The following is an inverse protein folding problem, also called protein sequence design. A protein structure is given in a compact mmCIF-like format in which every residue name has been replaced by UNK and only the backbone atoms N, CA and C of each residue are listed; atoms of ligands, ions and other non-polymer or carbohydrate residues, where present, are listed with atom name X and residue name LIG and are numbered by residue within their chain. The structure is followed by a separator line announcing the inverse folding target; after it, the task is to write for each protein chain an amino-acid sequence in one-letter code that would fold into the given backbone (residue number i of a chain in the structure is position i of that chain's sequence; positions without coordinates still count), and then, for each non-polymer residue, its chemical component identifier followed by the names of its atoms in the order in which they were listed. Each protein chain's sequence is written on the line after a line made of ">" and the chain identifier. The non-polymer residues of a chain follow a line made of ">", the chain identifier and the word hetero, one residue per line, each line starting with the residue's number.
data_IF_504260023522
#
_entry.id   IF_504260023522
#
_cell.length_a   1.000
_cell.length_b   1.000
_cell.length_c   1.000
_cell.angle_alpha   90.00
_cell.angle_beta   90.00
_cell.angle_gamma   90.00
#
_symmetry.space_group_name_H-M   'P 1'
#
loop_
_entity.id
_entity.type
_entity.pdbx_description
1 polymer ?
#
# COMPACT_ATOMS: atom_id res chain seq x y z
N UNK A 1 24.37 12.56 -11.49
CA UNK A 1 23.25 12.37 -12.05
C UNK A 1 22.65 10.87 -11.76
N UNK A 2 21.70 10.83 -11.57
CA UNK A 2 20.76 9.76 -10.95
C UNK A 2 19.95 9.21 -12.06
N UNK A 3 20.30 8.19 -12.74
CA UNK A 3 19.62 7.35 -14.14
C UNK A 3 18.39 7.37 -13.59
N UNK A 4 17.47 7.70 -14.67
CA UNK A 4 15.70 7.90 -14.55
C UNK A 4 15.83 6.25 -14.73
N UNK A 5 15.74 5.41 -14.08
CA UNK A 5 15.04 4.29 -13.83
C UNK A 5 14.01 4.23 -14.81
N UNK A 6 13.16 3.57 -15.78
CA UNK A 6 11.96 3.69 -16.54
C UNK A 6 11.13 3.44 -15.31
N UNK A 7 9.90 4.18 -15.68
CA UNK A 7 8.82 4.75 -14.03
C UNK A 7 8.63 3.01 -14.53
N UNK A 8 7.93 2.06 -13.72
CA UNK A 8 7.35 1.49 -13.24
C UNK A 8 5.65 1.24 -13.76
N UNK A 9 5.95 -0.25 -14.22
CA UNK A 9 4.01 -0.27 -14.55
C UNK A 9 2.92 0.65 -14.17
N UNK A 10 1.99 1.40 -15.41
CA UNK A 10 1.40 2.12 -14.90
C UNK A 10 0.72 2.41 -13.38
N UNK A 11 0.49 1.47 -12.86
CA UNK A 11 -0.10 1.60 -11.34
C UNK A 11 0.78 2.20 -10.27
N UNK A 12 2.18 1.60 -10.31
CA UNK A 12 3.02 1.87 -9.42
C UNK A 12 3.50 3.08 -9.46
N UNK A 13 3.45 3.69 -10.92
CA UNK A 13 3.61 5.08 -10.54
C UNK A 13 2.30 6.49 -10.14
N UNK A 14 1.35 5.63 -9.67
CA UNK A 14 0.06 6.07 -9.44
C UNK A 14 0.42 7.35 -8.52
N UNK A 15 0.63 7.37 -7.21
CA UNK A 15 1.18 7.88 -6.18
C UNK A 15 1.95 9.09 -6.63
N UNK A 16 3.06 8.51 -7.55
CA UNK A 16 4.07 9.77 -7.99
C UNK A 16 3.44 10.79 -8.68
N UNK A 17 2.39 10.38 -9.54
CA UNK A 17 1.72 11.11 -10.48
C UNK A 17 0.76 11.90 -9.69
N UNK A 18 0.15 11.50 -8.93
CA UNK A 18 -0.87 12.57 -7.80
C UNK A 18 -0.10 13.20 -6.94
N UNK A 19 1.06 13.13 -6.63
CA UNK A 19 1.97 13.55 -5.75
C UNK A 19 2.29 14.82 -6.56
N UNK A 20 3.07 14.70 -7.68
CA UNK A 20 3.65 16.07 -8.62
C UNK A 20 2.52 16.52 -9.09
N UNK A 21 1.31 15.91 -9.34
CA UNK A 21 -0.34 16.73 -10.03
C UNK A 21 -0.83 18.52 -8.79
N UNK A 22 -0.42 17.63 -7.34
CA UNK A 22 -0.96 18.39 -6.65
C UNK A 22 0.22 19.42 -5.68
N UNK A 23 2.14 18.97 -6.09
CA UNK A 23 2.43 19.64 -5.48
C UNK A 23 3.68 19.64 -7.01
N UNK A 24 3.01 20.45 -8.12
CA UNK A 24 3.87 20.50 -9.19
C UNK A 24 5.38 21.30 -9.25
N UNK A 25 5.59 22.19 -8.45
CA UNK A 25 7.02 23.01 -8.05
C UNK A 25 7.50 22.15 -7.45
N UNK A 26 7.67 20.83 -7.10
CA UNK A 26 8.60 20.32 -6.19
C UNK A 26 8.98 19.35 -7.12
N UNK A 27 10.28 19.15 -6.84
CA UNK A 27 11.21 17.76 -7.27
C UNK A 27 11.10 16.47 -6.86
N UNK A 28 10.88 15.27 -7.69
CA UNK A 28 10.59 14.28 -6.83
C UNK A 28 11.31 13.45 -7.65
N UNK A 29 11.99 12.58 -6.31
CA UNK A 29 12.75 11.10 -6.87
C UNK A 29 12.03 10.16 -6.31
N UNK A 30 11.92 9.38 -7.32
CA UNK A 30 11.36 8.19 -6.83
C UNK A 30 12.26 6.80 -7.07
N UNK A 31 12.33 5.87 -5.79
CA UNK A 31 12.87 4.89 -5.74
C UNK A 31 11.57 3.44 -5.84
N UNK A 32 11.80 2.60 -6.62
CA UNK A 32 11.05 0.96 -6.79
C UNK A 32 12.23 0.26 -6.47
N UNK A 33 11.43 -1.25 -5.86
CA UNK A 33 12.50 -1.96 -5.31
C UNK A 33 11.70 -3.03 -5.76
N UNK A 34 11.54 -3.36 -6.96
CA UNK A 34 11.03 -4.45 -8.35
C UNK A 34 12.16 -5.78 -7.55
N UNK A 35 13.34 -5.33 -7.81
CA UNK A 35 13.82 -6.75 -7.56
C UNK A 35 13.71 -7.49 -6.07
N UNK A 36 13.30 -6.72 -5.25
CA UNK A 36 13.16 -7.72 -3.66
C UNK A 36 11.20 -7.68 -3.88
N UNK A 37 10.28 -7.05 -4.89
CA UNK A 37 9.18 -7.63 -4.66
C UNK A 37 8.67 -8.58 -5.08
N UNK A 38 7.49 -9.37 -4.56
CA UNK A 38 6.59 -8.86 -3.25
C UNK A 38 6.98 -8.81 -1.98
N UNK A 39 7.06 -7.98 -1.49
CA UNK A 39 7.07 -7.62 0.16
C UNK A 39 5.75 -8.22 0.70
N UNK A 40 4.91 -8.67 0.18
CA UNK A 40 3.95 -9.18 1.54
C UNK A 40 3.69 -10.15 2.24
N UNK A 41 4.73 -11.25 1.37
CA UNK A 41 5.19 -12.56 2.17
C UNK A 41 6.60 -12.63 3.55
N UNK A 42 7.39 -11.26 3.17
CA UNK A 42 8.25 -11.40 3.68
C UNK A 42 8.33 -11.08 4.98
N UNK A 43 9.90 -11.58 5.86
CA UNK A 43 9.54 -11.33 7.30
C UNK A 43 9.74 -9.96 7.89
N UNK A 44 9.02 -9.45 8.60
CA UNK A 44 9.02 -7.73 9.07
C UNK A 44 10.49 -7.27 9.27
N UNK A 45 11.34 -8.01 9.99
CA UNK A 45 13.17 -7.54 9.86
C UNK A 45 13.46 -7.09 8.64
N UNK A 46 13.01 -8.23 7.82
CA UNK A 46 13.74 -8.20 6.19
C UNK A 46 13.02 -6.96 5.67
N UNK A 47 11.80 -7.10 5.82
CA UNK A 47 10.85 -5.67 5.15
C UNK A 47 11.46 -4.14 5.88
N UNK A 48 11.82 -4.13 7.08
CA UNK A 48 12.59 -2.92 7.80
C UNK A 48 13.46 -3.04 6.87
N UNK A 49 14.82 -3.84 6.90
CA UNK A 49 16.10 -3.57 6.34
C UNK A 49 15.71 -3.24 4.37
N UNK A 50 15.02 -3.41 4.07
CA UNK A 50 14.91 -3.28 2.51
C UNK A 50 14.41 -1.87 2.71
N UNK A 51 13.52 -1.69 3.52
CA UNK A 51 12.84 -0.32 3.53
C UNK A 51 14.04 0.73 4.41
N UNK A 52 14.78 0.31 5.11
CA UNK A 52 16.12 1.17 5.46
C UNK A 52 17.03 1.71 4.60
N UNK A 53 17.43 0.54 3.88
CA UNK A 53 18.22 1.01 3.01
C UNK A 53 17.52 1.66 1.72
N UNK A 54 16.41 1.65 1.14
CA UNK A 54 15.80 2.82 -0.18
C UNK A 54 15.64 3.96 0.82
N UNK A 55 15.29 4.19 1.92
CA UNK A 55 15.13 5.59 2.68
C UNK A 55 16.50 5.87 3.27
N UNK A 56 17.51 5.59 3.18
CA UNK A 56 18.74 5.93 3.37
C UNK A 56 19.87 6.36 2.02
N UNK A 57 18.99 5.65 1.13
CA UNK A 57 19.24 6.13 -0.63
C UNK A 57 18.81 7.62 -0.87
N UNK A 58 17.66 7.75 -0.45
CA UNK A 58 16.46 8.58 -0.42
C UNK A 58 17.01 10.21 0.15
N UNK A 59 17.57 9.89 1.10
CA UNK A 59 18.13 11.01 2.74
C UNK A 59 19.01 11.13 1.48
N UNK A 60 20.38 9.90 1.50
CA UNK A 60 21.85 10.40 0.54
C UNK A 60 21.72 11.66 -0.36
N UNK A 61 20.45 11.11 -1.05
CA UNK A 61 20.18 12.17 -2.34
C UNK A 61 19.65 13.22 -2.06
N UNK A 62 19.87 13.84 -1.34
CA UNK A 62 18.91 15.07 -0.37
C UNK A 62 17.78 15.54 -0.22
N UNK A 63 16.78 14.52 -0.03
CA UNK A 63 15.26 14.21 -0.32
C UNK A 63 15.50 15.17 1.21
N UNK A 64 13.96 16.04 0.64
CA UNK A 64 13.98 17.16 2.23
C UNK A 64 12.17 16.01 2.96
N UNK A 65 11.83 15.08 2.20
CA UNK A 65 10.72 14.05 3.01
C UNK A 65 10.55 12.88 2.25
N UNK A 66 10.36 12.03 2.71
CA UNK A 66 10.35 10.27 2.20
C UNK A 66 8.97 10.33 2.05
N UNK A 67 8.18 9.35 1.13
CA UNK A 67 6.87 8.87 0.98
C UNK A 67 7.08 7.28 0.96
N UNK A 68 6.69 6.60 1.71
CA UNK A 68 6.43 5.04 1.65
C UNK A 68 5.28 4.84 1.41
N UNK A 69 5.21 4.74 0.08
CA UNK A 69 4.30 4.24 -0.75
C UNK A 69 4.01 2.75 -0.96
N UNK A 70 3.83 2.21 -0.08
CA UNK A 70 3.65 0.45 0.37
C UNK A 70 2.92 0.50 1.31
N UNK A 71 1.78 0.10 1.01
CA UNK A 71 1.25 -0.40 3.04
C UNK A 71 1.69 -1.57 3.65
N UNK A 72 2.59 -2.43 2.98
CA UNK A 72 3.19 -3.99 3.90
C UNK A 72 4.32 -3.23 4.48
N UNK A 73 4.92 -2.17 3.71
CA UNK A 73 6.08 -1.30 4.18
C UNK A 73 6.08 -0.70 5.22
N UNK A 74 5.17 0.50 4.65
CA UNK A 74 4.82 1.02 5.75
C UNK A 74 4.22 0.34 7.05
N UNK A 75 3.37 -0.73 7.68
CA UNK A 75 3.44 -1.42 8.21
C UNK A 75 4.26 -2.33 9.00
N UNK A 76 5.12 -2.42 8.39
CA UNK A 76 6.31 -3.50 8.90
C UNK A 76 7.66 -2.38 9.47
N UNK A 77 7.80 -0.97 8.95
CA UNK A 77 9.18 -0.51 9.10
C UNK A 77 8.69 0.96 9.40
N UNK A 78 7.64 1.64 9.42
CA UNK A 78 7.22 2.75 9.70
C UNK A 78 7.88 3.66 10.78
N UNK A 79 7.68 3.06 12.31
CA UNK A 79 7.71 3.67 13.39
C UNK A 79 9.18 3.06 13.36
N UNK A 80 10.26 2.80 13.22
CA UNK A 80 11.78 2.19 12.87
C UNK A 80 12.25 3.36 12.40
N UNK A 81 11.50 3.56 11.18
CA UNK A 81 12.19 4.90 10.13
C UNK A 81 12.18 6.03 11.01
N UNK A 82 11.20 6.03 11.61
CA UNK A 82 10.72 7.69 12.14
C UNK A 82 11.94 7.75 13.52
N UNK A 83 12.28 6.62 14.16
CA UNK A 83 13.44 6.62 15.11
C UNK A 83 14.36 6.80 14.41
N UNK A 84 14.81 6.17 13.68
CA UNK A 84 15.92 6.38 13.04
C UNK A 84 16.32 7.42 12.46
N UNK A 85 15.76 7.87 11.54
CA UNK A 85 15.68 9.56 10.47
C UNK A 85 14.56 10.05 11.49
N UNK A 86 15.11 11.02 12.67
CA UNK A 86 14.18 11.66 13.58
C UNK A 86 13.76 13.14 12.64
N UNK A 87 15.27 13.54 11.90
CA UNK A 87 15.04 15.25 11.25
C UNK A 87 14.05 14.79 10.19
N UNK A 88 13.40 13.54 9.15
CA UNK A 88 13.20 13.43 7.91
C UNK A 88 11.39 13.72 8.31
N UNK A 89 11.22 14.21 7.59
CA UNK A 89 9.72 13.92 7.77
C UNK A 89 9.24 12.40 6.74
N UNK A 90 9.19 11.16 7.41
CA UNK A 90 8.32 10.15 6.36
C UNK A 90 6.98 10.11 6.68
N UNK A 91 6.30 9.84 5.50
CA UNK A 91 4.63 10.05 5.43
C UNK A 91 4.92 8.44 5.18
N UNK A 92 3.87 7.05 6.13
CA UNK A 92 3.14 6.22 5.37
C UNK A 92 1.94 6.15 4.73
N UNK A 93 1.38 4.97 3.98
CA UNK A 93 0.59 4.92 3.80
C UNK A 93 -0.20 3.72 4.59
N UNK A 94 -1.65 4.07 4.53
CA UNK A 94 -2.60 2.53 5.36
C UNK A 94 -3.75 2.53 4.69
N UNK A 95 -3.88 1.21 4.84
CA UNK A 95 -5.31 1.21 3.86
C UNK A 95 -6.75 2.10 4.32
N UNK A 96 -7.72 2.30 3.70
CA UNK A 96 -8.73 3.25 3.51
C UNK A 96 -9.71 2.86 4.14
N UNK A 97 -9.28 2.32 5.58
CA UNK A 97 -10.57 1.89 6.59
C UNK A 97 -11.48 3.17 7.45
N UNK A 98 -10.38 4.10 7.50
CA UNK A 98 -10.98 5.25 8.21
C UNK A 98 -12.39 5.75 7.55
N UNK A 99 -12.17 5.76 6.23
CA UNK A 99 -12.88 7.03 5.48
C UNK A 99 -14.02 5.93 4.53
N UNK A 100 -13.66 4.46 4.71
CA UNK A 100 -14.47 3.40 4.43
C UNK A 100 -15.56 3.05 5.40
N UNK A 101 -15.24 3.54 6.93
CA UNK A 101 -16.03 2.94 8.14
C UNK A 101 -16.92 4.24 7.87
N UNK A 102 -16.47 5.94 7.65
CA UNK A 102 -17.64 6.48 8.04
C UNK A 102 -18.33 6.43 6.52
N UNK A 103 -18.28 6.30 5.69
CA UNK A 103 -18.76 6.06 4.41
C UNK A 103 -19.86 5.13 3.82
N UNK A 104 -19.89 4.09 5.18
CA UNK A 104 -20.98 2.75 4.74
C UNK A 104 -21.90 3.27 5.19
N UNK A 105 -23.15 3.10 4.43
CA UNK A 105 -24.39 2.72 4.94
C UNK A 105 -25.34 1.72 5.59
N UNK A 106 -24.63 0.58 4.75
CA UNK A 106 -25.47 -1.14 5.29
C UNK A 106 -24.14 -1.52 6.88
N UNK A 107 -23.32 -0.53 6.83
CA UNK A 107 -22.49 -1.40 8.15
C UNK A 107 -21.62 -2.16 7.96
N UNK A 108 -20.99 -2.61 6.77
CA UNK A 108 -20.22 -3.94 6.23
C UNK A 108 -18.99 -3.22 5.32
N UNK A 109 -17.86 -3.54 5.87
CA UNK A 109 -16.51 -2.99 4.80
C UNK A 109 -15.90 -4.17 4.15
N UNK A 110 -15.67 -4.52 3.39
CA UNK A 110 -14.89 -5.48 2.68
C UNK A 110 -13.57 -4.63 2.65
N UNK A 111 -12.14 -5.64 3.22
CA UNK A 111 -10.55 -4.96 3.38
C UNK A 111 -10.17 -6.28 2.05
N UNK A 112 -9.33 -5.61 1.29
CA UNK A 112 -8.70 -6.14 0.38
C UNK A 112 -6.84 -5.54 1.18
N UNK A 113 -6.09 -6.39 1.22
CA UNK A 113 -4.84 -6.09 1.53
C UNK A 113 -3.83 -6.95 1.78
N UNK A 114 -2.64 -6.82 1.81
CA UNK A 114 -1.71 -8.14 2.37
C UNK A 114 -1.63 -8.45 3.50
N UNK A 115 -0.86 -9.95 3.70
CA UNK A 115 -1.56 -10.39 5.10
C UNK A 115 -0.80 -9.83 6.38
N UNK A 116 0.28 -9.16 5.76
CA UNK A 116 0.95 -8.13 6.98
C UNK A 116 0.90 -6.61 6.85
N UNK A 117 -0.15 -6.03 6.03
CA UNK A 117 -1.18 -4.58 6.24
C UNK A 117 -1.73 -5.10 6.97
N UNK A 118 -2.73 -6.18 7.29
CA UNK A 118 -3.72 -6.65 8.22
C UNK A 118 -3.37 -6.99 9.43
N UNK A 119 -2.41 -8.00 9.58
CA UNK A 119 -1.57 -7.68 10.95
C UNK A 119 -1.02 -6.81 11.40
N UNK A 120 -0.62 -5.38 10.85
CA UNK A 120 0.13 -4.40 11.39
C UNK A 120 -0.36 -3.27 12.35
N UNK A 121 0.22 -2.75 13.14
CA UNK A 121 -0.69 -2.26 14.43
C UNK A 121 -1.28 -0.93 14.07
N UNK A 122 -0.95 -0.55 12.88
CA UNK A 122 -1.99 0.84 12.07
C UNK A 122 -3.16 0.04 11.97
N UNK A 123 -3.29 -0.93 11.19
CA UNK A 123 -4.59 -1.00 10.54
C UNK A 123 -5.24 -1.90 11.75
N UNK A 124 -4.69 -2.30 13.08
CA UNK A 124 -5.88 -2.66 14.24
C UNK A 124 -6.09 -1.85 14.49
N UNK A 125 -5.05 -0.88 15.59
CA UNK A 125 -5.62 0.70 15.93
C UNK A 125 -6.85 1.58 14.89
N UNK A 126 -6.91 1.21 13.46
CA UNK A 126 -7.52 2.47 12.75
C UNK A 126 -9.19 1.50 13.01
N UNK A 127 -8.68 0.22 12.93
CA UNK A 127 -9.98 -0.75 12.61
C UNK A 127 -10.90 -0.74 14.46
N UNK A 128 -9.84 -0.41 15.37
CA UNK A 128 -10.21 -0.84 16.47
C UNK A 128 -11.59 0.87 16.77
N UNK A 129 -10.83 1.80 16.77
CA UNK A 129 -11.15 3.13 16.37
C UNK A 129 -12.39 3.75 15.76
N UNK A 130 -12.63 2.88 14.71
CA UNK A 130 -13.70 3.40 13.37
C UNK A 130 -14.38 2.52 12.99
N UNK A 131 -14.22 0.93 13.49
CA UNK A 131 -14.83 -0.46 13.43
C UNK A 131 -15.89 -0.87 14.59
N UNK A 132 -15.96 -0.09 15.32
CA UNK A 132 -16.72 -0.37 16.50
C UNK A 132 -18.43 -0.85 16.37
N UNK A 133 -19.13 -0.31 15.55
CA UNK A 133 -19.88 -0.56 14.87
C UNK A 133 -20.26 -1.12 12.97
N UNK A 134 -19.33 -1.53 12.74
CA UNK A 134 -18.80 -1.56 11.40
C UNK A 134 -18.38 -3.36 11.29
N UNK A 135 -19.00 -3.98 10.20
CA UNK A 135 -18.19 -5.48 10.21
C UNK A 135 -17.61 -5.66 9.10
N UNK A 136 -15.87 -5.41 9.24
CA UNK A 136 -14.72 -5.26 8.57
C UNK A 136 -15.03 -7.05 8.10
N UNK A 137 -15.06 -7.31 6.42
CA UNK A 137 -14.13 -8.62 5.83
C UNK A 137 -13.31 -8.30 5.13
N UNK A 138 -12.45 -8.66 5.96
CA UNK A 138 -10.94 -9.26 5.21
C UNK A 138 -10.74 -9.94 4.20
N UNK A 139 -9.79 -9.60 3.42
CA UNK A 139 -9.40 -10.64 2.38
C UNK A 139 -7.58 -10.52 2.25
N UNK A 140 -7.25 -11.44 1.48
CA UNK A 140 -5.71 -11.66 1.18
C UNK A 140 -5.68 -11.31 -0.04
N UNK A 141 -5.53 -10.47 -1.05
CA UNK A 141 -5.19 -10.36 -2.25
C UNK A 141 -3.79 -11.15 -3.17
N UNK A 142 -4.42 -12.44 -2.97
CA UNK A 142 -3.56 -13.41 -3.31
C UNK A 142 -3.27 -13.48 -5.09
N UNK A 143 -2.34 -13.37 -5.19
CA UNK A 143 -2.21 -13.16 -6.96
C UNK A 143 -2.43 -11.78 -7.80
N UNK A 144 -2.41 -11.00 -7.01
CA UNK A 144 -2.88 -9.45 -7.37
C UNK A 144 -1.32 -8.79 -7.91
N UNK A 145 -0.66 -8.93 -6.80
CA UNK A 145 0.93 -8.37 -7.16
C UNK A 145 1.45 -8.72 -8.15
N UNK A 146 1.37 -10.41 -8.12
CA UNK A 146 2.31 -11.43 -9.06
C UNK A 146 1.73 -10.76 -10.50
N UNK A 147 0.06 -10.73 -10.70
CA UNK A 147 -0.67 -10.07 -11.96
C UNK A 147 0.09 -8.91 -12.33
N UNK A 148 0.20 -7.96 -11.80
CA UNK A 148 0.62 -6.68 -11.65
C UNK A 148 1.94 -6.85 -12.35
N UNK A 149 2.57 -7.09 -11.42
CA UNK A 149 4.41 -7.36 -11.32
C UNK A 149 4.57 -8.29 -13.07
N UNK A 150 3.64 -9.28 -13.58
CA UNK A 150 3.68 -9.61 -14.66
C UNK A 150 3.59 -9.15 -15.86
N UNK A 151 2.51 -7.99 -15.77
CA UNK A 151 1.67 -6.89 -16.83
C UNK A 151 0.79 -7.53 -17.34
N UNK A 152 0.13 -8.81 -16.26
CA UNK A 152 -1.19 -9.74 -17.03
C UNK A 152 -2.74 -8.84 -16.38
N UNK A 153 -2.35 -7.66 -15.60
CA UNK A 153 -3.97 -7.29 -15.48
C UNK A 153 -5.00 -7.20 -15.78
N UNK A 154 -4.90 -7.37 -16.80
CA UNK A 154 -5.88 -6.95 -18.19
C UNK A 154 -6.32 -8.79 -18.55
N UNK A 155 -5.65 -9.40 -18.09
CA UNK A 155 -5.98 -10.85 -18.08
C UNK A 155 -7.56 -11.62 -17.34
N UNK A 156 -7.77 -12.55 -18.12
CA UNK A 156 -8.99 -13.16 -17.82
C UNK A 156 -9.00 -14.50 -16.39
N UNK A 157 -7.61 -14.09 -16.45
CA UNK A 157 -7.51 -14.98 -14.89
C UNK A 157 -7.04 -13.38 -13.95
N UNK A 158 -6.66 -12.37 -14.35
CA UNK A 158 -7.20 -11.14 -13.40
C UNK A 158 -8.15 -10.90 -12.78
N UNK A 159 -9.39 -10.79 -13.82
CA UNK A 159 -10.68 -10.94 -13.38
C UNK A 159 -11.01 -11.69 -12.84
N UNK A 160 -11.10 -12.71 -12.67
CA UNK A 160 -11.29 -14.38 -12.19
C UNK A 160 -10.77 -14.25 -11.01
N UNK A 161 -9.85 -13.57 -10.51
CA UNK A 161 -9.03 -13.19 -9.24
C UNK A 161 -9.70 -12.25 -8.39
N UNK A 162 -9.50 -10.96 -9.26
CA UNK A 162 -10.69 -10.02 -8.55
C UNK A 162 -12.53 -10.42 -7.92
N UNK A 163 -13.07 -11.00 -8.63
CA UNK A 163 -14.29 -12.12 -8.66
C UNK A 163 -14.07 -12.75 -7.42
N UNK A 164 -12.82 -13.72 -7.20
CA UNK A 164 -13.00 -14.89 -6.04
C UNK A 164 -12.69 -14.03 -5.17
N UNK A 165 -12.48 -12.73 -4.83
CA UNK A 165 -11.93 -11.80 -3.44
C UNK A 165 -13.10 -11.01 -3.13
N UNK A 166 -13.79 -10.02 -3.99
CA UNK A 166 -14.25 -8.92 -4.27
C UNK A 166 -15.98 -9.83 -3.99
N UNK A 167 -16.29 -10.73 -4.50
CA UNK A 167 -17.79 -11.05 -4.34
C UNK A 167 -18.25 -11.61 -3.11
N UNK A 168 -17.57 -12.32 -2.54
CA UNK A 168 -18.18 -12.87 -1.15
C UNK A 168 -18.48 -12.03 -0.49
N UNK A 169 -17.64 -10.70 -0.10
CA UNK A 169 -17.54 -9.47 0.55
C UNK A 169 -19.21 -8.34 0.38
N UNK A 170 -19.03 -8.41 -1.26
CA UNK A 170 -20.22 -7.93 -1.78
C UNK A 170 -21.39 -8.68 -0.86
N UNK A 171 -21.95 -10.01 -1.14
CA UNK A 171 -22.83 -10.98 -0.77
C UNK A 171 -22.83 -11.01 0.70
N UNK A 172 -22.01 -10.67 1.09
CA UNK A 172 -22.43 -10.48 2.65
C UNK A 172 -22.75 -8.73 3.37
N UNK A 173 -22.62 -8.05 2.31
CA UNK A 173 -23.10 -6.97 2.33
C UNK A 173 -22.54 -5.89 2.14
N UNK A 174 -21.37 -5.93 1.74
CA UNK A 174 -20.46 -5.37 1.61
C UNK A 174 -20.66 -4.35 0.77
N UNK A 175 -20.92 -2.61 1.34
CA UNK A 175 -20.99 -1.76 0.41
C UNK A 175 -19.83 -0.53 -0.36
N UNK A 176 -18.98 -0.88 0.64
CA UNK A 176 -17.52 -0.26 0.44
C UNK A 176 -16.09 -1.31 0.69
N UNK A 177 -15.65 -1.14 -0.55
CA UNK A 177 -14.09 -2.04 -1.06
C UNK A 177 -12.91 -1.57 -0.54
N UNK A 178 -12.47 -1.37 0.67
CA UNK A 178 -11.21 -0.58 0.70
C UNK A 178 -9.77 -1.52 0.04
N UNK A 179 -9.08 -0.75 -0.93
CA UNK A 179 -7.97 -1.07 -1.28
C UNK A 179 -6.55 -0.74 -0.41
N UNK A 180 -6.12 -2.12 0.36
CA UNK A 180 -5.22 -1.77 0.98
C UNK A 180 -3.74 -2.33 0.70
N UNK A 181 -3.43 -2.77 -0.71
CA UNK A 181 -2.38 -2.82 -1.53
C UNK A 181 -2.17 -1.84 -2.57
N UNK A 182 -1.04 -1.61 -3.08
CA UNK A 182 -0.97 -0.52 -4.52
C UNK A 182 -0.62 -0.83 -5.44
N UNK A 183 -0.78 -2.65 -5.65
CA UNK A 183 -1.44 -3.29 -7.07
C UNK A 183 -2.83 -3.83 -6.60
N UNK A 184 -3.86 -3.04 -5.59
CA UNK A 184 -4.72 -4.06 -6.20
C UNK A 184 -5.70 -3.34 -7.50
N UNK A 185 -5.68 -2.05 -7.54
CA UNK A 185 -6.45 -1.03 -8.18
C UNK A 185 -6.06 -1.19 -9.89
N UNK A 186 -6.67 -2.85 -10.04
CA UNK A 186 -5.95 -2.93 -11.89
C UNK A 186 -7.54 -3.48 -12.00
#
# INVERSE_FOLDING_TARGET
>A
AYAQAPLPAADQAAHWREIRRQLPEESLVYLGDGKNCPYGARPADEICRLADEAVGRLVGAGCKMVVVACNTATAAAIDFLRRKYRQMPIVGMEPAVKPACLNTRSGVVGVLATARSLDGDLFRLTAARYGENIRLLTAVGEGFVELVEEDREQSPEAVATVRRVREPRIREGADQIVLGCTHDPF
#
